data_IF_002052243670
#
_entry.id   IF_002052243670
#
_cell.length_a   1.000
_cell.length_b   1.000
_cell.length_c   1.000
_cell.angle_alpha   90.00
_cell.angle_beta   90.00
_cell.angle_gamma   90.00
#
_symmetry.space_group_name_H-M   'P 1'
#
loop_
_entity.id
_entity.type
_entity.pdbx_description
1 polymer ?
#
# COMPACT_ATOMS: atom_id res chain seq x y z
N UNK A 1 36.30 -16.83 30.79
CA UNK A 1 36.09 -16.39 29.42
C UNK A 1 34.43 -17.41 29.11
N UNK A 2 33.35 -17.55 29.72
CA UNK A 2 32.87 -18.35 28.69
C UNK A 2 31.60 -17.36 27.66
N UNK A 3 32.55 -17.23 26.57
CA UNK A 3 31.26 -16.95 24.95
C UNK A 3 30.71 -18.12 24.84
N UNK A 4 29.79 -17.84 25.84
CA UNK A 4 28.08 -18.56 25.12
C UNK A 4 27.78 -18.72 23.65
N UNK A 5 27.42 -19.26 22.65
CA UNK A 5 26.83 -19.00 21.73
C UNK A 5 25.41 -18.53 21.19
N UNK A 6 24.76 -18.90 22.34
CA UNK A 6 23.62 -18.16 23.08
C UNK A 6 23.01 -17.17 22.49
N UNK A 7 24.15 -16.16 22.89
CA UNK A 7 24.05 -14.67 22.88
C UNK A 7 23.91 -14.46 21.52
N UNK A 8 25.15 -15.02 20.57
CA UNK A 8 25.20 -14.49 19.26
C UNK A 8 24.10 -15.15 18.36
N UNK A 9 23.49 -15.91 18.31
CA UNK A 9 21.99 -16.65 17.85
C UNK A 9 20.96 -15.20 18.23
N UNK A 10 20.53 -15.01 19.36
CA UNK A 10 19.57 -13.88 19.77
C UNK A 10 19.57 -12.96 19.28
N UNK A 11 21.09 -11.88 19.12
CA UNK A 11 21.25 -11.16 18.99
C UNK A 11 20.80 -11.32 17.07
N UNK A 12 21.05 -12.53 16.64
CA UNK A 12 21.52 -12.54 14.83
C UNK A 12 19.63 -12.24 14.13
N UNK A 13 19.19 -13.06 15.44
CA UNK A 13 17.95 -13.15 14.78
C UNK A 13 16.99 -11.97 15.30
N UNK A 14 17.70 -11.25 16.23
CA UNK A 14 16.74 -9.63 16.73
C UNK A 14 17.09 -9.19 15.03
N UNK A 15 18.32 -9.17 15.02
CA UNK A 15 18.79 -8.34 13.70
C UNK A 15 17.98 -8.74 12.57
N UNK A 16 18.04 -10.00 12.24
CA UNK A 16 16.98 -10.64 11.01
C UNK A 16 15.41 -10.22 11.42
N UNK A 17 14.85 -9.78 12.31
CA UNK A 17 13.30 -9.34 12.35
C UNK A 17 13.70 -8.16 12.07
N UNK A 18 14.84 -7.20 12.92
CA UNK A 18 14.50 -6.05 12.65
C UNK A 18 14.84 -5.48 10.72
N UNK A 19 15.81 -6.20 10.38
CA UNK A 19 15.59 -5.91 9.18
C UNK A 19 14.76 -6.59 7.83
N UNK A 20 13.95 -7.80 8.52
CA UNK A 20 13.03 -7.78 8.08
C UNK A 20 11.38 -7.18 8.10
N UNK A 21 11.67 -5.90 9.18
CA UNK A 21 10.85 -5.15 9.68
C UNK A 21 10.72 -3.72 8.77
N UNK A 22 11.71 -3.70 7.99
CA UNK A 22 12.32 -2.57 7.48
C UNK A 22 11.62 -2.40 5.79
N UNK A 23 11.98 -3.82 5.15
CA UNK A 23 11.38 -3.94 3.79
C UNK A 23 10.33 -3.87 3.63
N UNK A 24 9.04 -3.62 4.76
CA UNK A 24 7.68 -3.54 4.76
C UNK A 24 7.37 -2.25 4.52
N UNK A 25 8.26 -1.15 4.70
CA UNK A 25 8.39 0.46 4.44
C UNK A 25 8.16 0.80 2.76
N UNK A 26 8.69 -0.40 2.47
CA UNK A 26 8.44 0.09 1.21
C UNK A 26 7.18 0.17 -0.21
N UNK A 27 5.77 -0.07 0.49
CA UNK A 27 4.99 0.23 -0.39
C UNK A 27 4.52 1.78 -0.81
N UNK A 28 4.97 1.64 -2.09
CA UNK A 28 4.16 3.20 -2.61
C UNK A 28 3.20 3.46 -2.36
N UNK A 29 2.65 4.92 -1.73
CA UNK A 29 0.94 5.14 -1.26
C UNK A 29 0.37 5.17 -2.79
N UNK A 30 0.84 5.59 -4.25
CA UNK A 30 0.69 6.03 -5.55
C UNK A 30 0.35 4.03 -5.67
N UNK A 31 0.83 2.93 -5.11
CA UNK A 31 1.00 1.91 -5.63
C UNK A 31 -0.22 1.03 -5.21
N UNK A 32 -0.44 1.22 -3.67
CA UNK A 32 -1.91 1.40 -3.02
C UNK A 32 -2.54 1.81 -3.58
N UNK A 33 -2.93 2.83 -4.06
CA UNK A 33 -4.25 3.92 -4.18
C UNK A 33 -4.47 3.20 -5.44
N UNK A 34 -3.82 3.43 -6.72
CA UNK A 34 -4.01 2.32 -8.16
C UNK A 34 -4.45 1.46 -7.70
N UNK A 35 -3.86 0.35 -6.65
CA UNK A 35 -4.39 -1.00 -7.28
C UNK A 35 -5.84 -1.14 -6.43
N UNK A 36 -5.95 -0.36 -5.44
CA UNK A 36 -7.81 -0.20 -5.00
C UNK A 36 -8.24 0.50 -6.01
N UNK A 37 -8.00 1.55 -6.57
CA UNK A 37 -8.83 2.01 -7.77
C UNK A 37 -9.06 1.15 -9.21
N UNK A 38 -8.21 0.89 -9.23
CA UNK A 38 -8.15 0.05 -10.92
C UNK A 38 -9.44 -1.10 -10.22
N UNK A 39 -9.09 -2.05 -9.09
CA UNK A 39 -10.22 -3.32 -8.70
C UNK A 39 -11.84 -2.04 -8.91
N UNK A 40 -11.74 -0.87 -7.73
CA UNK A 40 -13.29 -0.66 -8.19
C UNK A 40 -13.75 -0.22 -9.77
N UNK A 41 -12.85 0.83 -10.62
CA UNK A 41 -12.80 0.68 -11.99
C UNK A 41 -13.59 -0.61 -12.65
N UNK A 42 -13.24 -1.66 -12.28
CA UNK A 42 -13.41 -2.69 -12.56
C UNK A 42 -15.17 -3.57 -12.40
N UNK A 43 -15.10 -3.32 -11.06
CA UNK A 43 -16.25 -2.95 -10.87
C UNK A 43 -17.69 -2.26 -11.12
N UNK A 44 -17.01 -1.23 -11.51
CA UNK A 44 -17.90 0.08 -12.38
C UNK A 44 -18.47 -1.09 -13.73
N UNK A 45 -17.82 -1.68 -14.48
CA UNK A 45 -17.95 -1.89 -15.57
C UNK A 45 -18.98 -3.30 -15.80
N UNK A 46 -19.24 -3.76 -14.36
CA UNK A 46 -20.34 -4.40 -14.24
C UNK A 46 -21.89 -3.94 -13.94
N UNK A 47 -21.79 -2.17 -13.65
CA UNK A 47 -23.23 -1.99 -13.80
C UNK A 47 -24.12 -1.30 -14.64
N UNK A 48 -25.60 -1.71 -14.99
CA UNK A 48 -26.09 -0.32 -15.75
C UNK A 48 -25.16 0.72 -15.80
N UNK A 49 -25.96 1.20 -17.51
CA UNK A 49 -25.60 2.50 -17.43
C UNK A 49 -25.82 3.60 -16.69
N UNK A 50 -27.03 3.58 -16.07
CA UNK A 50 -27.32 4.37 -15.06
C UNK A 50 -26.80 4.70 -14.24
N UNK A 51 -25.86 3.48 -13.33
CA UNK A 51 -24.89 3.77 -12.68
C UNK A 51 -23.35 3.73 -12.53
N UNK A 52 -23.05 3.09 -14.03
CA UNK A 52 -21.85 3.30 -14.47
C UNK A 52 -21.11 4.47 -14.46
N UNK A 53 -21.66 5.57 -14.67
CA UNK A 53 -21.45 6.97 -14.63
C UNK A 53 -20.77 7.47 -13.79
N UNK A 54 -21.66 7.37 -12.43
CA UNK A 54 -21.72 8.00 -11.12
C UNK A 54 -20.44 7.17 -10.51
N UNK A 55 -20.31 5.78 -10.34
CA UNK A 55 -18.69 4.81 -10.15
C UNK A 55 -17.47 5.53 -10.34
N UNK A 56 -18.00 5.67 -12.09
CA UNK A 56 -15.92 5.85 -12.62
C UNK A 56 -15.85 7.05 -12.20
N UNK A 57 -16.91 8.19 -12.22
CA UNK A 57 -16.78 9.62 -11.36
C UNK A 57 -16.10 9.99 -9.91
N UNK A 58 -16.84 8.47 -8.97
CA UNK A 58 -16.41 8.51 -7.93
C UNK A 58 -14.91 7.54 -7.64
N UNK A 59 -14.58 6.65 -8.25
CA UNK A 59 -13.69 5.85 -8.18
C UNK A 59 -12.23 6.41 -9.84
N UNK A 60 -12.45 7.44 -10.92
CA UNK A 60 -11.50 7.43 -11.91
C UNK A 60 -10.81 8.52 -11.69
N UNK A 61 -10.84 9.12 -10.48
CA UNK A 61 -9.33 10.01 -9.73
C UNK A 61 -8.31 9.54 -10.25
N UNK A 62 -7.73 9.89 -11.06
CA UNK A 62 -5.94 9.91 -10.76
C UNK A 62 -5.29 10.19 -9.18
N UNK A 63 -4.48 9.42 -9.29
CA UNK A 63 -3.09 9.42 -7.80
C UNK A 63 -3.18 11.30 -7.81
N UNK A 64 -2.43 11.58 -8.85
CA UNK A 64 -1.65 13.06 -8.95
C UNK A 64 -2.74 14.00 -8.57
N UNK A 65 -3.75 13.95 -9.02
CA UNK A 65 -5.52 14.98 -8.61
C UNK A 65 -5.73 15.06 -7.43
N UNK A 66 -5.85 13.54 -7.06
CA UNK A 66 -5.92 12.82 -5.00
C UNK A 66 -4.70 13.71 -4.46
N UNK A 67 -3.69 13.10 -4.88
CA UNK A 67 -2.42 14.09 -3.67
C UNK A 67 -2.43 15.89 -4.44
N UNK A 68 -3.03 16.05 -5.18
CA UNK A 68 -2.82 17.95 -5.71
C UNK A 68 -4.23 18.55 -4.54
N UNK A 69 -5.32 17.68 -4.35
CA UNK A 69 -6.91 18.10 -3.65
C UNK A 69 -6.10 17.84 -2.30
N UNK A 70 -5.52 16.91 -1.98
CA UNK A 70 -5.28 16.77 -0.43
C UNK A 70 -4.05 17.85 0.29
N UNK A 71 -3.26 18.16 -0.64
CA UNK A 71 -2.22 19.34 -0.32
C UNK A 71 -2.59 20.58 -0.50
N UNK A 72 -3.69 20.94 -1.62
CA UNK A 72 -4.22 22.24 -1.07
C UNK A 72 -5.16 22.85 -0.34
N UNK A 73 -5.80 21.86 0.53
CA UNK A 73 -6.73 21.84 1.87
C UNK A 73 -5.10 22.05 2.58
#
# INVERSE_FOLDING_TARGET
>A
MISSPEFAHKRLHALLILLLAFITVACSQRQIYEASHANRLQECEKLLPAQYQACVDEYGESYDDYQRRKTDK
#
